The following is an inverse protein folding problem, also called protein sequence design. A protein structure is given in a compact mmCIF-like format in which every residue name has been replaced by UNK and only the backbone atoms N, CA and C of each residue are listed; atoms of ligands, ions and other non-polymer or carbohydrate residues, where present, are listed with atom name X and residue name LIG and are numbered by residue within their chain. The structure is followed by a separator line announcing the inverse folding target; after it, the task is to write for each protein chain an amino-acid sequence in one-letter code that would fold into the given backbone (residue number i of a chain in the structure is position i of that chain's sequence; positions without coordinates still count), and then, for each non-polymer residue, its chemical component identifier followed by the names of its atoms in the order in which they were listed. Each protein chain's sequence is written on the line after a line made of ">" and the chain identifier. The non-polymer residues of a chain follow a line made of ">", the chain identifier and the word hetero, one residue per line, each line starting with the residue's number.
data_IF_926943257776
#
_entry.id   IF_926943257776
#
_cell.length_a   1.000
_cell.length_b   1.000
_cell.length_c   1.000
_cell.angle_alpha   90.00
_cell.angle_beta   90.00
_cell.angle_gamma   90.00
#
_symmetry.space_group_name_H-M   'P 1'
#
loop_
_entity.id
_entity.type
_entity.pdbx_description
1 polymer ?
#
# COMPACT_ATOMS: atom_id res chain seq x y z
N UNK A 1 -9.24 16.45 -12.99
CA UNK A 1 -8.69 15.02 -11.97
C UNK A 1 -7.82 14.32 -13.31
N UNK A 2 -6.71 13.33 -12.66
CA UNK A 2 -6.05 12.71 -13.55
C UNK A 2 -6.00 11.62 -12.73
N UNK A 3 -6.44 10.48 -13.71
CA UNK A 3 -6.30 9.07 -12.99
C UNK A 3 -5.73 7.72 -13.39
N UNK A 4 -4.69 7.69 -12.64
CA UNK A 4 -3.98 6.29 -13.33
C UNK A 4 -4.17 5.09 -12.64
N UNK A 5 -4.68 4.30 -13.72
CA UNK A 5 -4.88 2.61 -13.10
C UNK A 5 -3.72 1.87 -12.32
N UNK A 6 -3.74 1.06 -11.40
CA UNK A 6 -2.92 0.17 -11.30
C UNK A 6 -3.24 -1.16 -12.45
N UNK A 7 -2.06 -1.98 -12.65
CA UNK A 7 -2.32 -2.75 -13.03
C UNK A 7 -2.70 -4.38 -12.45
N UNK A 8 -3.53 -4.98 -13.24
CA UNK A 8 -4.54 -5.92 -12.24
C UNK A 8 -4.26 -6.79 -11.38
N UNK A 9 -2.59 -7.23 -11.67
CA UNK A 9 -1.20 -8.29 -11.43
C UNK A 9 -0.57 -7.59 -10.47
N UNK A 10 -0.55 -6.07 -10.58
CA UNK A 10 0.44 -5.15 -10.11
C UNK A 10 -0.22 -4.57 -8.50
N UNK A 11 -0.54 -5.35 -7.24
CA UNK A 11 -0.73 -5.30 -6.62
C UNK A 11 0.51 -4.82 -5.61
N UNK A 12 1.77 -5.06 -6.17
CA UNK A 12 2.60 -4.63 -5.02
C UNK A 12 3.08 -2.49 -5.75
N UNK A 13 2.69 -2.46 -7.04
CA UNK A 13 2.86 -0.73 -7.27
C UNK A 13 1.20 -0.38 -6.39
N UNK A 14 0.47 -0.88 -5.66
CA UNK A 14 -0.58 -0.12 -4.94
C UNK A 14 -0.32 0.38 -3.79
N UNK A 15 -0.82 1.94 -3.53
CA UNK A 15 -0.10 2.47 -2.32
C UNK A 15 -0.98 1.75 -1.11
N UNK A 16 -2.05 2.08 -1.64
CA UNK A 16 -3.27 2.00 -0.93
C UNK A 16 -3.09 0.41 -0.61
N UNK A 17 -2.92 -0.84 -0.88
CA UNK A 17 -2.79 -2.08 -0.98
C UNK A 17 -1.45 -2.20 0.36
N UNK A 18 -0.15 -1.89 0.10
CA UNK A 18 0.65 -1.06 1.02
C UNK A 18 0.61 -1.15 1.96
N UNK A 19 -0.37 0.53 2.36
CA UNK A 19 -0.28 0.59 3.44
C UNK A 19 -1.51 0.06 4.09
N UNK A 20 -2.56 -0.95 3.80
CA UNK A 20 -3.10 -2.36 4.50
C UNK A 20 -2.40 -2.93 4.96
N UNK A 21 -1.78 -3.19 4.48
CA UNK A 21 -0.59 -4.17 5.16
C UNK A 21 -0.01 -3.85 6.31
N UNK A 22 0.37 -2.51 5.93
CA UNK A 22 1.61 -1.87 7.20
C UNK A 22 -0.18 -2.07 8.40
N UNK A 23 -0.94 -1.36 8.24
CA UNK A 23 -1.70 -1.59 8.68
C UNK A 23 -2.51 -2.65 9.61
N UNK A 24 -2.03 -3.62 9.28
CA UNK A 24 -3.12 -4.81 9.20
C UNK A 24 -1.79 -5.36 10.43
N UNK A 25 -0.09 -5.23 10.06
CA UNK A 25 0.80 -5.55 11.06
C UNK A 25 1.34 -5.14 12.10
N UNK A 26 0.88 -3.22 12.22
CA UNK A 26 1.23 -2.51 12.77
C UNK A 26 -0.02 -2.29 14.24
N UNK A 27 -1.20 -2.48 13.78
CA UNK A 27 -2.37 -2.45 14.56
C UNK A 27 -2.99 -3.55 14.72
N UNK A 28 -3.04 -3.94 13.34
CA UNK A 28 -4.48 -5.46 13.96
C UNK A 28 -3.82 -6.73 14.31
N UNK A 29 -2.74 -6.68 14.36
CA UNK A 29 -1.91 -7.66 14.46
C UNK A 29 -2.43 -8.78 15.55
N UNK A 30 -3.51 -8.51 16.12
CA UNK A 30 -4.15 -8.93 17.77
C UNK A 30 -5.64 -8.92 17.30
N UNK A 31 -6.27 -9.85 18.29
CA UNK A 31 -7.84 -9.62 18.46
C UNK A 31 -8.17 -8.49 19.15
N UNK A 32 -8.98 -7.99 18.40
CA UNK A 32 -9.79 -6.50 18.56
C UNK A 32 -11.85 -7.21 19.37
N UNK A 33 -12.05 -6.92 20.10
CA UNK A 33 -13.59 -6.88 20.86
C UNK A 33 -14.60 -6.82 20.06
N UNK A 34 -14.63 -5.48 19.73
CA UNK A 34 -15.95 -5.00 18.87
C UNK A 34 -15.34 -3.69 17.92
N UNK A 35 -16.00 -3.53 17.29
CA UNK A 35 -15.71 -2.27 16.37
C UNK A 35 -15.63 -1.38 16.60
N UNK A 36 -16.24 -0.57 17.69
CA UNK A 36 -16.33 0.68 18.54
C UNK A 36 -14.59 0.48 18.88
N UNK A 37 -13.95 0.17 19.79
CA UNK A 37 -12.21 -0.36 19.57
C UNK A 37 -11.53 -0.74 18.51
N UNK A 38 -11.90 -0.98 17.24
CA UNK A 38 -11.23 -1.34 16.46
C UNK A 38 -11.45 0.08 15.56
N UNK A 39 -12.49 1.17 15.31
CA UNK A 39 -12.17 2.66 15.12
C UNK A 39 -11.45 3.33 15.97
N UNK A 40 -11.21 3.04 17.30
CA UNK A 40 -10.46 4.28 17.78
C UNK A 40 -9.04 3.57 17.45
N UNK A 41 -8.64 2.55 17.42
CA UNK A 41 -6.93 2.14 17.62
C UNK A 41 -7.23 2.52 16.01
N UNK A 42 -7.74 2.41 14.90
CA UNK A 42 -7.76 2.99 13.23
C UNK A 42 -6.84 4.33 13.44
N UNK A 43 -8.09 4.86 14.14
CA UNK A 43 -7.89 6.80 13.97
C UNK A 43 -6.77 7.03 14.53
N UNK A 44 -6.18 6.41 15.93
CA UNK A 44 -5.00 6.87 16.58
C UNK A 44 -3.63 5.94 15.53
N UNK A 45 -4.02 5.05 15.07
CA UNK A 45 -2.79 4.27 13.93
C UNK A 45 -2.80 5.23 13.01
N UNK A 46 -3.85 5.72 12.24
CA UNK A 46 -3.91 6.36 11.16
C UNK A 46 -3.09 7.65 11.58
N UNK A 47 -3.18 8.71 12.39
CA UNK A 47 -2.74 9.91 13.41
C UNK A 47 -1.47 9.56 13.38
N UNK A 48 -0.72 8.50 14.18
CA UNK A 48 0.86 8.53 14.25
C UNK A 48 1.55 8.06 12.50
N UNK A 49 0.72 7.29 11.92
CA UNK A 49 1.09 7.09 10.37
C UNK A 49 1.48 8.05 9.44
N UNK A 50 0.50 8.73 9.59
CA UNK A 50 0.26 10.61 8.68
C UNK A 50 1.28 11.41 9.18
N UNK A 51 1.67 11.59 10.29
CA UNK A 51 2.40 12.38 11.42
C UNK A 51 4.18 12.11 11.42
N UNK A 52 3.98 10.15 10.86
CA UNK A 52 5.61 9.71 10.67
C UNK A 52 6.37 10.39 9.30
N UNK A 53 5.05 10.96 8.61
CA UNK A 53 5.46 11.67 6.79
C UNK A 53 6.65 10.04 6.50
N UNK A 54 6.05 8.67 6.40
CA UNK A 54 6.64 7.75 6.18
C UNK A 54 6.82 7.80 4.60
N UNK A 55 7.95 7.71 3.57
CA UNK A 55 7.88 7.38 2.50
C UNK A 55 7.99 5.56 1.96
N UNK A 56 7.37 5.26 0.74
CA UNK A 56 7.26 4.13 0.38
C UNK A 56 8.94 4.22 -0.37
N UNK A 57 9.96 3.08 0.21
CA UNK A 57 10.95 2.65 -0.50
C UNK A 57 10.98 2.12 -1.71
N UNK A 58 10.51 3.00 -3.06
CA UNK A 58 10.36 1.90 -4.18
C UNK A 58 11.78 1.74 -4.88
N UNK A 59 11.69 -0.26 -4.66
CA UNK A 59 13.07 -0.56 -4.76
C UNK A 59 13.26 -1.16 -6.31
N UNK A 60 12.74 0.05 -7.46
CA UNK A 60 12.19 -0.70 -8.61
C UNK A 60 11.65 0.45 -9.46
N UNK A 61 12.91 0.92 -10.43
CA UNK A 61 13.11 1.83 -11.13
C UNK A 61 11.39 1.51 -12.65
N UNK A 62 10.92 2.26 -12.93
CA UNK A 62 10.34 2.08 -14.23
C UNK A 62 11.13 1.64 -15.87
N UNK A 63 12.65 1.98 -15.77
CA UNK A 63 13.31 1.48 -16.65
C UNK A 63 13.72 -0.51 -16.39
N UNK A 64 13.65 -0.45 -15.35
CA UNK A 64 14.36 -1.68 -14.87
C UNK A 64 13.11 -2.87 -15.01
N UNK A 65 11.37 -2.66 -14.90
CA UNK A 65 10.20 -3.21 -14.71
C UNK A 65 10.05 -3.71 -16.69
N UNK A 66 9.91 -3.08 -17.10
CA UNK A 66 10.34 -2.99 -18.83
C UNK A 66 11.42 -4.15 -18.90
N UNK A 67 12.07 -4.02 -18.82
CA UNK A 67 12.87 -4.92 -19.16
C UNK A 67 12.66 -6.16 -18.08
N UNK A 68 12.45 -6.51 -16.92
CA UNK A 68 12.35 -7.40 -16.32
C UNK A 68 10.88 -8.07 -16.29
N UNK A 69 9.66 -7.94 -17.00
CA UNK A 69 8.76 -7.75 -16.66
C UNK A 69 7.99 -7.56 -18.30
N UNK A 70 9.00 -7.24 -18.91
CA UNK A 70 9.05 -7.56 -20.78
C UNK A 70 7.56 -7.83 -21.37
N UNK A 71 7.02 -8.82 -20.93
CA UNK A 71 6.08 -10.16 -21.05
C UNK A 71 4.84 -9.48 -20.74
N UNK A 72 4.49 -8.62 -19.47
CA UNK A 72 3.57 -7.85 -19.27
C UNK A 72 3.13 -6.72 -19.63
N UNK A 73 4.01 -6.12 -20.76
CA UNK A 73 3.93 -4.73 -21.42
C UNK A 73 3.46 -5.16 -22.54
N UNK A 74 2.58 -4.61 -23.15
CA UNK A 74 2.40 -4.26 -24.55
C UNK A 74 3.12 -4.00 -25.65
N UNK A 75 3.42 -4.71 -26.43
CA UNK A 75 4.26 -4.83 -28.18
C UNK A 75 4.11 -3.28 -28.29
N UNK A 76 4.77 -2.54 -28.50
CA UNK A 76 4.53 -1.65 -29.13
C UNK A 76 4.56 -1.58 -30.41
#
# INVERSE_FOLDING_TARGET
>A
LEIHYTPKHGSWLDIAEIELNVMTRQCLSRRIPDIETLREELIAWESERNNSYTLVNWQFRTSDARIKLASLYPKL
#
